data_IF_761965756584
#
_entry.id   IF_761965756584
#
_cell.length_a   1.000
_cell.length_b   1.000
_cell.length_c   1.000
_cell.angle_alpha   90.00
_cell.angle_beta   90.00
_cell.angle_gamma   90.00
#
_symmetry.space_group_name_H-M   'P 1'
#
loop_
_entity.id
_entity.type
_entity.pdbx_description
1 polymer ?
#
# COMPACT_ATOMS: atom_id res chain seq x y z
N UNK A 1 4.62 16.91 11.44
CA UNK A 1 4.22 16.01 9.82
C UNK A 1 2.14 16.02 9.92
N UNK A 2 2.29 15.20 8.80
CA UNK A 2 1.22 15.12 8.40
C UNK A 2 -0.14 14.57 9.05
N UNK A 3 -1.21 15.11 9.70
CA UNK A 3 -2.02 14.32 10.54
C UNK A 3 -3.25 13.33 9.66
N UNK A 4 -3.07 13.78 8.60
CA UNK A 4 -3.87 12.75 7.90
C UNK A 4 -3.48 11.58 7.16
N UNK A 5 -2.07 10.64 8.02
CA UNK A 5 -1.57 9.46 7.37
C UNK A 5 -1.63 8.46 8.67
N UNK A 6 -2.52 7.31 8.12
CA UNK A 6 -2.32 6.44 9.07
C UNK A 6 -1.05 5.76 9.36
N UNK A 7 -0.48 5.33 10.37
CA UNK A 7 0.37 4.91 10.56
C UNK A 7 0.26 3.09 11.43
N UNK A 8 0.97 1.80 11.48
CA UNK A 8 0.99 1.14 12.63
C UNK A 8 1.86 1.45 13.76
N UNK A 9 1.09 1.00 14.85
CA UNK A 9 2.29 1.02 16.17
C UNK A 9 3.42 -0.18 16.24
N UNK A 10 4.15 0.78 16.45
CA UNK A 10 5.84 -0.41 17.00
C UNK A 10 5.69 -0.93 17.79
N UNK A 11 5.50 -2.36 17.11
CA UNK A 11 5.28 -3.28 18.25
C UNK A 11 6.88 -3.60 19.57
N UNK A 12 6.63 -3.36 20.06
CA UNK A 12 7.79 -3.39 21.23
C UNK A 12 7.61 -4.73 22.20
N UNK A 13 6.68 -5.77 21.70
CA UNK A 13 5.88 -6.21 22.78
C UNK A 13 4.73 -6.03 23.67
N UNK A 14 4.67 -5.10 23.74
CA UNK A 14 3.47 -4.88 25.12
C UNK A 14 2.13 -4.08 24.09
N UNK A 15 1.94 -4.29 22.90
CA UNK A 15 1.10 -3.84 22.00
C UNK A 15 -0.53 -4.47 22.94
N UNK A 16 -1.61 -3.63 23.11
CA UNK A 16 -3.15 -4.14 23.82
C UNK A 16 -3.75 -4.58 22.52
N UNK A 17 -4.37 -5.39 23.28
CA UNK A 17 -5.13 -6.02 21.91
C UNK A 17 -5.93 -5.22 20.82
N UNK A 18 -6.36 -4.46 21.19
CA UNK A 18 -6.98 -3.32 20.42
C UNK A 18 -5.95 -2.62 19.27
N UNK A 19 -4.53 -2.11 19.58
CA UNK A 19 -3.30 -1.66 19.18
C UNK A 19 -2.98 -3.08 17.89
N UNK A 20 -3.08 -4.50 17.92
CA UNK A 20 -2.59 -5.37 17.22
C UNK A 20 -4.03 -5.36 16.15
N UNK A 21 -5.50 -5.38 16.57
CA UNK A 21 -6.33 -5.45 15.84
C UNK A 21 -6.19 -3.93 14.86
N UNK A 22 -5.93 -2.91 15.35
CA UNK A 22 -5.52 -1.86 14.35
C UNK A 22 -4.67 -2.04 12.86
N UNK A 23 -3.01 -2.94 13.85
CA UNK A 23 -2.22 -3.06 12.71
C UNK A 23 -2.53 -4.16 11.74
N UNK A 24 -3.48 -4.99 12.63
CA UNK A 24 -3.71 -6.01 11.16
C UNK A 24 -4.58 -5.71 10.36
N UNK A 25 -5.68 -5.08 10.60
CA UNK A 25 -6.68 -4.13 9.53
C UNK A 25 -6.05 -2.88 8.69
N UNK A 26 -4.84 -2.63 9.14
CA UNK A 26 -4.22 -1.31 8.46
C UNK A 26 -3.02 -2.07 7.44
N UNK A 27 -2.32 -3.12 7.94
CA UNK A 27 -1.33 -4.51 7.49
C UNK A 27 -2.34 -4.88 5.93
N UNK A 28 -3.86 -5.55 6.42
CA UNK A 28 -4.31 -5.98 5.15
C UNK A 28 -4.69 -5.21 4.23
N UNK A 29 -5.38 -3.89 4.59
CA UNK A 29 -5.79 -3.01 3.54
C UNK A 29 -4.54 -2.82 2.60
N UNK A 30 -3.22 -2.42 3.41
CA UNK A 30 -2.28 -2.29 2.62
C UNK A 30 -1.71 -3.40 1.81
N UNK A 31 -2.04 -4.88 1.89
CA UNK A 31 -2.03 -6.39 1.49
C UNK A 31 -2.27 -5.86 0.19
N UNK A 32 -3.86 -5.53 -0.26
CA UNK A 32 -4.48 -5.33 -1.05
C UNK A 32 -4.63 -4.28 -2.61
N UNK A 33 -3.81 -3.41 -1.69
CA UNK A 33 -3.15 -1.70 -2.59
C UNK A 33 -2.02 -2.47 -3.03
N UNK A 34 -1.14 -3.14 -2.03
CA UNK A 34 0.58 -3.56 -2.92
C UNK A 34 0.08 -4.50 -3.94
N UNK A 35 -1.29 -5.56 -3.62
CA UNK A 35 -1.14 -6.85 -4.66
C UNK A 35 -1.55 -6.01 -5.90
N UNK A 36 -2.68 -5.32 -6.25
CA UNK A 36 -3.06 -4.58 -7.02
C UNK A 36 -1.83 -3.41 -7.94
N UNK A 37 -1.26 -3.15 -7.06
CA UNK A 37 -0.09 -2.44 -7.58
C UNK A 37 0.77 -3.20 -8.16
N UNK A 38 1.21 -4.57 -7.44
CA UNK A 38 1.86 -5.74 -7.94
C UNK A 38 1.62 -6.10 -9.34
N UNK A 39 0.27 -6.78 -9.67
CA UNK A 39 -0.39 -6.68 -10.61
C UNK A 39 -0.49 -6.05 -11.64
N UNK A 40 -0.78 -4.44 -11.64
CA UNK A 40 -0.39 -3.49 -12.55
C UNK A 40 0.83 -3.12 -13.26
N UNK A 41 1.87 -3.45 -11.74
CA UNK A 41 3.36 -3.23 -12.87
C UNK A 41 3.40 -4.61 -13.41
N UNK A 42 3.11 -5.29 -13.14
CA UNK A 42 3.53 -6.93 -13.78
C UNK A 42 3.09 -6.98 -14.90
N UNK A 43 1.75 -6.59 -15.26
CA UNK A 43 0.92 -6.32 -16.38
C UNK A 43 1.83 -5.50 -17.78
N UNK A 44 1.95 -4.15 -16.83
CA UNK A 44 2.22 -3.10 -17.88
C UNK A 44 3.71 -2.85 -17.52
N UNK A 45 4.94 -3.59 -18.09
CA UNK A 45 5.76 -3.39 -17.59
C UNK A 45 6.71 -1.95 -17.73
N UNK A 46 6.51 -1.21 -19.32
CA UNK A 46 6.33 -0.05 -19.03
C UNK A 46 6.73 0.93 -17.86
N UNK A 47 5.97 0.59 -16.42
CA UNK A 47 5.36 1.60 -15.84
C UNK A 47 7.19 0.71 -14.57
N UNK A 48 7.34 -0.29 -14.73
CA UNK A 48 9.19 -0.46 -13.84
C UNK A 48 10.02 -0.05 -15.00
N UNK A 49 10.11 0.42 -16.11
CA UNK A 49 11.05 1.18 -16.39
C UNK A 49 11.36 2.50 -16.39
N UNK A 50 12.65 3.02 -16.51
CA UNK A 50 12.69 4.38 -16.82
C UNK A 50 12.35 4.89 -17.97
N UNK A 51 11.52 6.14 -17.80
CA UNK A 51 10.82 6.56 -18.77
C UNK A 51 11.27 8.37 -18.65
N UNK A 52 12.26 8.23 -19.76
CA UNK A 52 12.91 9.59 -20.16
C UNK A 52 11.71 10.69 -20.94
N UNK A 53 10.55 10.43 -20.88
CA UNK A 53 9.75 11.25 -21.35
C UNK A 53 8.97 12.57 -20.28
N UNK A 54 8.50 13.33 -20.63
CA UNK A 54 8.26 14.76 -20.22
C UNK A 54 7.03 14.21 -19.04
N UNK A 55 6.95 14.77 -17.62
CA UNK A 55 6.09 14.47 -16.93
C UNK A 55 5.06 14.13 -16.67
N UNK A 56 4.53 15.31 -17.91
CA UNK A 56 2.81 15.08 -18.53
C UNK A 56 2.02 14.08 -18.97
N UNK A 57 3.38 13.05 -19.89
CA UNK A 57 3.31 12.08 -20.43
C UNK A 57 3.28 10.74 -19.77
N UNK A 58 4.27 10.87 -18.72
CA UNK A 58 4.24 9.86 -17.52
C UNK A 58 2.75 9.57 -16.82
N UNK A 59 2.53 10.65 -16.34
CA UNK A 59 1.43 11.00 -15.89
C UNK A 59 0.36 10.32 -16.58
N UNK A 60 0.23 10.60 -18.04
CA UNK A 60 -0.89 9.79 -18.84
C UNK A 60 -0.81 8.37 -19.10
N UNK A 61 0.61 8.16 -18.95
CA UNK A 61 1.00 6.44 -19.45
C UNK A 61 0.45 5.75 -17.89
N UNK A 62 0.58 6.23 -16.75
CA UNK A 62 -0.09 5.88 -15.64
C UNK A 62 -1.22 5.29 -15.13
N UNK A 63 -1.61 6.68 -15.93
CA UNK A 63 -3.54 6.63 -15.90
C UNK A 63 -3.89 5.65 -16.83
N UNK A 64 -3.68 5.44 -18.04
CA UNK A 64 -3.81 4.51 -18.89
C UNK A 64 -4.12 3.38 -18.47
N UNK A 65 -2.79 3.05 -18.30
CA UNK A 65 -2.35 1.64 -17.27
C UNK A 65 -3.33 1.34 -16.39
N UNK A 66 -3.53 1.86 -15.38
CA UNK A 66 -4.79 1.61 -14.63
C UNK A 66 -5.77 1.46 -14.99
N UNK A 67 -6.59 2.23 -16.08
CA UNK A 67 -7.60 2.20 -16.94
C UNK A 67 -7.71 0.76 -17.63
N UNK A 68 -6.81 0.45 -18.39
CA UNK A 68 -6.39 -1.07 -19.01
C UNK A 68 -6.35 -2.02 -18.40
N UNK A 69 -5.95 -1.82 -17.14
CA UNK A 69 -5.85 -2.88 -16.14
C UNK A 69 -7.36 -3.28 -15.46
N UNK A 70 -7.65 -2.21 -15.19
CA UNK A 70 -9.55 -2.11 -14.38
C UNK A 70 -10.55 -2.46 -15.51
N UNK A 71 -10.53 -2.55 -16.95
CA UNK A 71 -10.88 -3.42 -18.19
C UNK A 71 -10.88 -4.77 -18.42
N UNK A 72 -9.42 -5.07 -18.09
CA UNK A 72 -9.11 -6.36 -18.04
C UNK A 72 -9.84 -7.05 -16.84
N UNK A 73 -9.76 -6.80 -15.70
CA UNK A 73 -9.76 -7.40 -14.76
C UNK A 73 -11.70 -7.20 -14.30
N UNK A 74 -12.56 -6.27 -14.93
CA UNK A 74 -13.91 -6.86 -15.30
C UNK A 74 -14.23 -7.91 -16.35
N UNK A 75 -13.16 -7.89 -17.19
CA UNK A 75 -13.49 -9.10 -18.15
C UNK A 75 -13.01 -10.30 -17.99
N UNK A 76 -12.24 -10.28 -16.69
CA UNK A 76 -11.64 -11.90 -16.24
C UNK A 76 -11.04 -12.12 -16.69
N UNK A 77 -9.56 -11.25 -17.26
CA UNK A 77 -8.51 -11.48 -18.27
C UNK A 77 -7.76 -11.38 -16.64
N UNK A 78 -7.53 -12.01 -16.04
CA UNK A 78 -7.09 -12.06 -14.41
C UNK A 78 -5.55 -11.73 -14.87
N UNK A 79 -4.80 -10.77 -14.58
CA UNK A 79 -3.09 -11.51 -14.43
C UNK A 79 -2.70 -12.70 -13.86
N UNK A 80 -1.50 -13.71 -14.61
CA UNK A 80 -0.98 -14.71 -13.70
C UNK A 80 0.13 -14.50 -13.44
N UNK A 81 0.42 -14.66 -11.99
CA UNK A 81 1.56 -14.41 -11.50
C UNK A 81 2.72 -15.28 -11.69
N UNK A 82 2.70 -15.76 -13.05
CA UNK A 82 3.65 -16.94 -13.54
C UNK A 82 4.49 -15.68 -14.65
N UNK A 83 4.40 -14.84 -14.88
CA UNK A 83 4.86 -13.67 -15.48
C UNK A 83 6.11 -12.37 -14.30
N UNK A 84 5.68 -12.82 -13.54
CA UNK A 84 6.08 -11.82 -12.29
C UNK A 84 7.49 -11.87 -12.17
N UNK A 85 8.21 -11.63 -13.07
CA UNK A 85 9.87 -11.23 -12.74
C UNK A 85 10.13 -10.90 -11.35
N UNK A 86 10.10 -11.36 -9.91
CA UNK A 86 10.10 -11.16 -9.22
C UNK A 86 11.93 -10.22 -8.27
N UNK A 87 12.62 -9.92 -9.26
CA UNK A 87 13.39 -9.45 -9.27
C UNK A 87 13.59 -8.36 -9.14
N UNK A 88 12.10 -7.13 -9.69
CA UNK A 88 12.26 -6.16 -10.18
C UNK A 88 12.10 -5.01 -9.10
N UNK A 89 11.18 -5.70 -7.70
CA UNK A 89 10.78 -5.14 -6.80
C UNK A 89 11.26 -4.83 -5.33
N UNK A 90 12.50 -3.86 -6.08
CA UNK A 90 12.76 -3.40 -4.50
C UNK A 90 12.42 -2.27 -4.33
N UNK A 91 11.16 -2.56 -3.71
CA UNK A 91 10.53 -2.15 -2.64
C UNK A 91 11.22 -0.87 -1.43
N UNK A 92 11.35 0.03 -0.81
CA UNK A 92 12.22 0.64 0.13
C UNK A 92 11.95 -0.07 1.60
N UNK A 93 13.19 -0.61 2.16
CA UNK A 93 12.71 -1.42 3.15
C UNK A 93 11.81 -1.20 4.46
N UNK A 94 11.23 -1.74 5.13
CA UNK A 94 10.45 -1.07 6.75
C UNK A 94 11.09 -0.32 7.43
N UNK A 95 12.69 -0.99 7.54
CA UNK A 95 13.27 -0.28 8.42
C UNK A 95 13.39 1.07 7.53
N UNK A 96 13.54 1.82 6.55
CA UNK A 96 13.92 3.01 6.44
C UNK A 96 12.48 3.94 6.61
N UNK A 97 11.37 2.93 6.15
CA UNK A 97 10.13 3.54 6.44
C UNK A 97 9.73 3.94 7.89
N UNK A 98 10.06 2.53 8.87
CA UNK A 98 10.43 3.14 9.96
C UNK A 98 11.07 4.38 11.02
N UNK A 99 12.11 4.94 10.16
CA UNK A 99 12.95 5.55 10.61
C UNK A 99 12.26 6.84 10.75
N UNK A 100 11.28 7.14 9.15
CA UNK A 100 10.65 8.73 8.79
C UNK A 100 9.59 8.44 10.10
N UNK A 101 9.05 7.31 10.20
CA UNK A 101 7.70 7.08 11.11
C UNK A 101 8.12 7.39 12.80
N UNK A 102 9.66 7.28 13.51
CA UNK A 102 9.53 7.07 14.71
C UNK A 102 9.64 8.88 15.36
N UNK A 103 10.13 9.69 14.76
CA UNK A 103 9.79 11.25 14.95
C UNK A 103 8.62 12.11 15.62
N UNK A 104 7.51 11.48 15.47
CA UNK A 104 6.12 12.00 16.29
C UNK A 104 4.73 11.16 15.94
N UNK A 105 4.76 10.99 17.37
CA UNK A 105 3.26 10.59 18.33
C UNK A 105 2.31 11.08 17.47
N UNK A 106 0.83 10.31 18.42
CA UNK A 106 0.83 8.93 18.97
C UNK A 106 -1.15 9.15 19.04
N UNK A 107 -1.79 10.26 18.97
CA UNK A 107 -3.29 10.78 19.04
C UNK A 107 -4.29 10.27 17.65
N UNK A 108 -3.80 9.86 17.10
CA UNK A 108 -5.14 9.64 15.64
C UNK A 108 -4.96 8.24 15.75
N UNK A 109 -4.06 7.44 16.61
CA UNK A 109 -4.13 6.28 16.76
C UNK A 109 -5.26 5.84 17.90
N UNK A 110 -5.73 6.62 18.64
CA UNK A 110 -6.55 6.58 20.25
C UNK A 110 -7.63 7.20 19.39
N UNK A 111 -7.94 7.72 18.85
CA UNK A 111 -9.65 8.01 18.19
C UNK A 111 -9.67 6.69 17.29
N UNK A 112 -8.77 6.08 16.46
CA UNK A 112 -9.53 5.05 15.66
C UNK A 112 -9.60 3.77 16.64
N UNK A 113 -8.84 3.60 17.46
CA UNK A 113 -8.95 2.57 18.76
C UNK A 113 -10.65 2.27 19.58
N UNK A 114 -10.99 4.23 19.65
CA UNK A 114 -12.50 4.04 20.39
C UNK A 114 -13.49 4.09 19.11
N UNK A 115 -12.93 3.86 17.71
CA UNK A 115 -14.14 3.61 16.91
C UNK A 115 -14.40 2.58 16.52
N UNK A 116 -13.15 1.76 16.43
CA UNK A 116 -13.17 -0.02 16.16
C UNK A 116 -14.17 -0.81 17.47
N UNK A 117 -13.81 -0.38 18.46
CA UNK A 117 -14.28 -0.89 19.76
C UNK A 117 -16.06 -0.41 19.91
N UNK A 118 -16.31 0.76 19.25
CA UNK A 118 -17.65 0.98 19.27
C UNK A 118 -18.90 -0.22 18.43
N UNK A 119 -18.23 -0.89 17.63
CA UNK A 119 -19.07 -1.69 17.10
C UNK A 119 -19.21 -2.61 17.36
N UNK A 120 -19.52 -3.34 18.73
CA UNK A 120 -19.07 -4.80 19.51
C UNK A 120 -20.61 -4.28 20.28
N UNK A 121 -21.50 -3.83 20.41
CA UNK A 121 -22.88 -3.99 20.78
C UNK A 121 -23.61 -4.55 19.98
#
# INVERSE_FOLDING_TARGET
MQNWLMKPFCDTGRLTPEQHTYNYRLSSARSVVEMSFGRLKGRWRCLLKRNDCKLELSKRMALTCCVLHNICEEHGDNFSEEHSDRALNIEPTAQTMLEWANTERADIRAALMMHFNRGKE
#
